data_IF_877573045960
#
_entry.id   IF_877573045960
#
_cell.length_a   1.000
_cell.length_b   1.000
_cell.length_c   1.000
_cell.angle_alpha   90.00
_cell.angle_beta   90.00
_cell.angle_gamma   90.00
#
_symmetry.space_group_name_H-M   'P 1'
#
loop_
_entity.id
_entity.type
_entity.pdbx_description
1 polymer ?
#
# COMPACT_ATOMS: atom_id res chain seq x y z
N UNK A 1 -24.03 -39.46 7.11
CA UNK A 1 -23.83 -38.09 8.21
C UNK A 1 -23.07 -38.33 8.95
N UNK A 2 -22.12 -39.28 9.15
CA UNK A 2 -20.88 -39.02 10.45
C UNK A 2 -20.30 -38.36 9.83
N UNK A 3 -19.59 -38.72 8.24
CA UNK A 3 -18.65 -37.56 7.84
C UNK A 3 -18.85 -35.95 7.60
N UNK A 4 -20.43 -35.77 7.74
CA UNK A 4 -20.73 -34.04 8.14
C UNK A 4 -20.59 -33.89 8.96
N UNK A 5 -20.74 -34.31 9.85
CA UNK A 5 -21.28 -33.84 11.62
C UNK A 5 -19.13 -33.56 11.95
N UNK A 6 -18.44 -34.62 11.01
CA UNK A 6 -16.96 -34.86 11.74
C UNK A 6 -15.92 -33.46 11.12
N UNK A 7 -16.89 -32.96 9.80
CA UNK A 7 -16.76 -31.97 9.21
C UNK A 7 -17.04 -30.42 9.75
N UNK A 8 -18.49 -30.41 10.38
CA UNK A 8 -18.50 -29.10 11.20
C UNK A 8 -18.34 -29.19 12.14
N UNK A 9 -18.27 -30.35 13.01
CA UNK A 9 -16.84 -29.86 14.39
C UNK A 9 -16.13 -29.64 13.94
N UNK A 10 -15.04 -30.05 12.82
CA UNK A 10 -13.72 -28.81 12.61
C UNK A 10 -14.01 -27.77 12.51
N UNK A 11 -14.77 -27.37 11.55
CA UNK A 11 -15.17 -25.96 11.00
C UNK A 11 -15.09 -24.93 12.56
N UNK A 12 -16.06 -26.00 13.39
CA UNK A 12 -16.56 -24.93 14.66
C UNK A 12 -15.40 -24.65 15.64
N UNK A 13 -14.32 -25.99 15.73
CA UNK A 13 -13.40 -25.94 16.05
C UNK A 13 -12.41 -24.73 15.80
N UNK A 14 -12.14 -24.71 14.65
CA UNK A 14 -11.56 -23.61 13.71
C UNK A 14 -11.89 -22.80 13.96
N UNK A 15 -12.76 -21.85 13.62
CA UNK A 15 -13.32 -20.64 13.67
C UNK A 15 -13.17 -20.32 15.45
N UNK A 16 -13.61 -21.27 16.41
CA UNK A 16 -12.95 -20.81 17.68
C UNK A 16 -11.73 -20.97 18.04
N UNK A 17 -11.45 -21.53 17.43
CA UNK A 17 -9.47 -20.97 17.67
C UNK A 17 -9.20 -19.70 16.91
N UNK A 18 -9.69 -19.56 16.11
CA UNK A 18 -9.25 -18.27 15.68
C UNK A 18 -10.17 -17.19 16.42
N UNK A 19 -10.85 -17.24 16.95
CA UNK A 19 -11.88 -16.48 17.93
C UNK A 19 -10.70 -16.04 18.23
N UNK A 20 -10.01 -17.14 19.45
CA UNK A 20 -9.28 -17.51 20.68
C UNK A 20 -7.77 -16.36 20.10
N UNK A 21 -7.37 -16.65 18.97
CA UNK A 21 -6.28 -16.00 18.56
C UNK A 21 -6.51 -14.16 18.58
N UNK A 22 -7.46 -14.04 17.75
CA UNK A 22 -8.23 -12.48 17.56
C UNK A 22 -7.69 -12.06 19.41
N UNK A 23 -8.73 -12.99 20.20
CA UNK A 23 -8.38 -12.32 21.80
C UNK A 23 -7.55 -11.80 22.56
N UNK A 24 -6.48 -13.24 21.66
CA UNK A 24 -4.79 -13.48 22.51
C UNK A 24 -4.03 -12.53 22.24
N UNK A 25 -3.79 -12.97 20.97
CA UNK A 25 -2.58 -12.91 20.14
C UNK A 25 -2.70 -11.16 19.42
N UNK A 26 -2.43 -9.91 20.14
CA UNK A 26 -2.44 -8.67 19.38
C UNK A 26 -1.03 -8.65 18.91
N UNK A 27 0.11 -8.87 19.09
CA UNK A 27 1.01 -8.50 18.46
C UNK A 27 1.46 -9.05 17.17
N UNK A 28 2.05 -8.56 16.22
CA UNK A 28 2.55 -9.35 14.97
C UNK A 28 3.71 -10.03 15.40
N UNK A 29 4.34 -10.11 16.11
CA UNK A 29 5.53 -10.82 16.49
C UNK A 29 5.88 -11.41 17.63
N UNK A 30 4.56 -11.98 17.77
CA UNK A 30 4.11 -13.20 18.73
C UNK A 30 4.94 -14.69 18.34
N UNK A 31 5.69 -15.48 19.28
CA UNK A 31 5.73 -16.97 18.98
C UNK A 31 4.75 -17.63 19.22
N UNK A 32 4.95 -18.66 18.61
CA UNK A 32 3.99 -20.04 18.37
C UNK A 32 4.13 -20.42 20.14
N UNK A 33 5.90 -20.58 20.12
CA UNK A 33 6.11 -21.15 21.44
C UNK A 33 5.86 -20.56 23.03
N UNK A 34 6.14 -19.45 22.95
CA UNK A 34 5.75 -18.69 24.28
C UNK A 34 3.92 -18.09 23.87
N UNK A 35 3.32 -18.40 23.05
CA UNK A 35 1.92 -18.34 23.28
C UNK A 35 1.01 -19.03 23.60
N UNK A 36 1.33 -20.84 23.17
CA UNK A 36 0.79 -22.10 22.92
C UNK A 36 0.80 -22.14 24.74
N UNK A 37 1.13 -21.71 25.68
CA UNK A 37 1.09 -22.07 27.06
C UNK A 37 -0.44 -21.19 27.62
N UNK A 38 0.14 -20.06 27.32
CA UNK A 38 -0.65 -18.90 27.45
C UNK A 38 -2.61 -19.14 26.76
N UNK A 39 -2.66 -19.65 25.19
CA UNK A 39 -3.72 -20.21 24.44
C UNK A 39 -4.53 -21.28 25.52
N UNK A 40 -3.30 -22.63 25.86
CA UNK A 40 -4.11 -23.47 26.68
C UNK A 40 -4.55 -23.31 27.80
N UNK A 41 -3.95 -22.13 28.47
CA UNK A 41 -5.01 -21.53 29.88
C UNK A 41 -6.76 -21.16 29.48
N UNK A 42 -7.28 -21.01 28.24
CA UNK A 42 -8.37 -20.42 27.49
C UNK A 42 -9.17 -21.10 29.09
N UNK A 43 -10.37 -20.86 28.97
CA UNK A 43 -11.44 -21.20 30.10
C UNK A 43 -12.47 -21.71 29.21
N UNK A 44 -12.73 -21.78 28.04
CA UNK A 44 -13.21 -22.26 27.24
C UNK A 44 -12.37 -23.78 26.35
N UNK A 45 -11.58 -23.70 26.99
CA UNK A 45 -10.67 -24.60 26.27
C UNK A 45 -10.50 -25.19 24.63
N UNK A 46 -10.52 -24.15 23.99
CA UNK A 46 -10.70 -23.90 23.03
C UNK A 46 -9.60 -24.67 21.96
N UNK A 47 -8.26 -24.42 22.55
CA UNK A 47 -6.93 -24.48 22.22
C UNK A 47 -6.24 -26.15 23.39
N UNK A 48 -7.16 -27.31 23.54
CA UNK A 48 -7.25 -27.95 24.35
C UNK A 48 -8.32 -29.10 23.41
N UNK A 49 -9.04 -28.52 22.81
CA UNK A 49 -9.80 -29.28 22.25
C UNK A 49 -8.90 -30.65 20.77
N UNK A 50 -9.76 -31.72 21.07
CA UNK A 50 -9.02 -32.37 20.32
C UNK A 50 -9.37 -32.80 19.28
N UNK A 51 -10.34 -32.13 18.39
CA UNK A 51 -11.01 -31.87 17.10
C UNK A 51 -9.48 -31.20 16.15
N UNK A 52 -8.66 -31.00 16.50
CA UNK A 52 -7.52 -29.82 15.81
C UNK A 52 -6.53 -30.32 17.28
N UNK A 53 -5.54 -30.91 16.06
CA UNK A 53 -4.05 -31.20 16.65
C UNK A 53 -3.58 -30.46 16.86
N UNK A 54 -2.23 -30.25 16.88
CA UNK A 54 -1.11 -29.18 17.31
C UNK A 54 -0.38 -28.00 15.90
N UNK A 55 -0.19 -29.31 14.81
CA UNK A 55 0.18 -28.85 13.56
C UNK A 55 -1.36 -27.64 13.09
N UNK A 56 -2.42 -28.13 13.00
CA UNK A 56 -3.33 -27.13 12.89
C UNK A 56 -3.42 -26.00 13.58
N UNK A 57 -3.22 -26.40 14.67
CA UNK A 57 -3.34 -24.77 15.32
C UNK A 57 -2.49 -24.00 15.71
N UNK A 58 -1.20 -24.86 14.95
CA UNK A 58 -0.17 -23.71 14.98
C UNK A 58 0.04 -23.44 13.32
N UNK A 59 -0.37 -24.42 12.56
CA UNK A 59 -0.89 -23.56 11.23
C UNK A 59 -1.72 -22.53 11.18
N UNK A 60 -2.70 -21.88 11.87
CA UNK A 60 -3.82 -21.32 12.28
C UNK A 60 -3.42 -19.95 12.95
N UNK A 61 -2.85 -20.03 13.85
CA UNK A 61 -1.50 -19.12 14.60
C UNK A 61 -0.48 -18.35 13.74
N UNK A 62 -0.26 -18.78 12.76
CA UNK A 62 1.04 -18.35 11.91
C UNK A 62 0.28 -17.82 10.63
N UNK A 63 -1.02 -18.24 9.82
CA UNK A 63 -2.21 -17.57 9.28
C UNK A 63 -2.59 -15.92 10.15
N UNK A 64 -2.74 -16.49 11.26
CA UNK A 64 -2.96 -14.89 12.37
C UNK A 64 -2.02 -14.11 12.28
N UNK A 65 -1.00 -14.49 12.48
CA UNK A 65 0.42 -13.62 12.21
C UNK A 65 0.72 -12.89 11.44
N UNK A 66 0.02 -13.45 10.04
CA UNK A 66 0.84 -13.07 8.63
C UNK A 66 -0.56 -11.76 8.68
N UNK A 67 -2.01 -12.28 9.17
CA UNK A 67 -2.82 -11.23 9.02
C UNK A 67 -2.46 -9.99 9.74
N UNK A 68 -1.67 -10.21 10.92
CA UNK A 68 -1.67 -8.75 12.22
C UNK A 68 -0.39 -8.31 11.12
N UNK A 69 0.14 -8.80 10.51
CA UNK A 69 1.58 -8.36 9.76
C UNK A 69 1.05 -7.46 8.58
N UNK A 70 0.20 -7.62 7.59
CA UNK A 70 -0.29 -7.26 6.61
C UNK A 70 -1.27 -6.00 7.17
N UNK A 71 -1.86 -5.94 7.97
CA UNK A 71 -2.54 -5.38 8.59
C UNK A 71 -1.63 -4.19 9.53
N UNK A 72 -0.22 -4.27 9.98
CA UNK A 72 0.45 -2.88 10.05
C UNK A 72 0.76 -2.95 8.94
N UNK A 73 1.45 -3.77 8.19
CA UNK A 73 1.80 -2.71 6.52
C UNK A 73 1.19 -1.91 5.81
N UNK A 74 -0.26 -2.23 6.00
CA UNK A 74 -1.49 -1.21 5.86
C UNK A 74 -1.58 -0.05 6.24
N UNK A 75 -1.42 -0.17 7.51
CA UNK A 75 -1.51 0.96 8.67
C UNK A 75 -0.11 1.77 8.30
N UNK A 76 0.76 1.27 8.23
CA UNK A 76 2.23 2.37 7.92
C UNK A 76 2.41 2.47 6.54
N UNK A 77 1.46 2.58 5.24
CA UNK A 77 1.22 3.03 4.08
C UNK A 77 0.27 3.84 4.59
N UNK A 78 -0.69 3.61 4.91
CA UNK A 78 -1.70 4.85 4.94
C UNK A 78 -1.43 6.00 6.44
N UNK A 79 0.21 5.63 7.30
CA UNK A 79 1.03 6.32 7.88
C UNK A 79 2.17 7.19 6.59
N UNK A 80 2.91 6.72 5.91
CA UNK A 80 3.14 7.54 5.17
C UNK A 80 2.48 8.40 4.32
N UNK A 81 1.45 7.78 3.62
CA UNK A 81 0.46 9.00 2.90
C UNK A 81 -0.12 9.93 3.38
N UNK A 82 0.12 10.30 4.82
CA UNK A 82 -0.71 11.31 6.19
C UNK A 82 0.76 12.30 6.24
N UNK A 83 2.18 11.30 6.38
CA UNK A 83 3.32 12.54 6.27
C UNK A 83 3.75 13.00 4.72
N UNK A 84 3.79 12.10 4.37
CA UNK A 84 4.78 12.83 2.64
C UNK A 84 4.10 12.36 1.92
N UNK A 85 3.03 14.16 2.64
CA UNK A 85 2.33 15.07 1.20
C UNK A 85 2.84 15.94 0.89
N UNK A 86 2.10 16.50 -0.47
CA UNK A 86 3.47 17.07 -1.56
C UNK A 86 3.86 18.32 -0.77
N UNK A 87 3.34 19.07 0.53
CA UNK A 87 3.29 20.47 1.21
C UNK A 87 4.74 19.57 1.67
N UNK A 88 4.83 18.46 1.91
CA UNK A 88 6.13 17.80 3.19
C UNK A 88 7.32 17.66 1.99
N UNK A 89 6.83 17.21 0.81
CA UNK A 89 7.62 16.52 -0.16
C UNK A 89 8.86 18.15 -0.37
N UNK A 90 7.71 19.03 -0.64
CA UNK A 90 8.68 20.50 -1.12
C UNK A 90 9.46 21.33 -0.21
N UNK A 91 9.37 20.68 0.92
CA UNK A 91 10.33 20.67 2.08
C UNK A 91 11.50 20.57 2.01
N UNK A 92 12.57 21.26 1.49
CA UNK A 92 14.13 21.09 1.78
C UNK A 92 14.87 21.66 3.24
N UNK A 93 15.54 20.14 3.14
CA UNK A 93 16.60 20.87 4.82
C UNK A 93 17.85 21.63 3.68
N UNK A 94 18.48 22.52 4.68
CA UNK A 94 19.77 22.87 3.89
C UNK A 94 20.95 22.33 3.65
N UNK A 95 20.72 20.56 3.67
CA UNK A 95 21.44 19.98 2.70
C UNK A 95 20.63 19.24 1.29
N UNK A 96 19.76 20.35 1.29
CA UNK A 96 18.67 19.57 0.13
C UNK A 96 18.13 18.37 0.13
N UNK A 97 17.98 17.96 1.50
CA UNK A 97 17.25 16.71 1.42
C UNK A 97 15.97 16.77 1.73
N UNK A 98 14.89 16.24 1.06
CA UNK A 98 13.52 16.38 1.58
C UNK A 98 12.98 14.67 2.24
N UNK A 99 11.60 14.69 2.61
CA UNK A 99 11.07 13.41 2.83
C UNK A 99 10.59 12.28 1.84
N UNK A 100 10.87 12.34 0.49
CA UNK A 100 10.91 11.65 -0.10
C UNK A 100 12.47 10.84 -0.55
N UNK A 101 13.49 11.43 -0.34
CA UNK A 101 14.42 11.18 -0.90
C UNK A 101 15.93 11.04 0.10
N UNK A 102 15.08 11.33 1.36
CA UNK A 102 16.06 11.06 2.48
C UNK A 102 15.35 10.03 3.42
N UNK A 103 15.43 8.42 3.20
CA UNK A 103 14.51 7.97 5.03
C UNK A 103 15.14 8.39 5.92
N UNK A 104 16.23 9.07 6.57
CA UNK A 104 16.25 9.79 7.79
C UNK A 104 15.58 10.71 8.12
N UNK A 105 15.42 11.77 7.15
CA UNK A 105 14.32 12.67 7.29
C UNK A 105 13.11 12.21 7.46
N UNK A 106 12.66 11.39 6.44
CA UNK A 106 10.74 10.68 6.46
C UNK A 106 10.99 9.92 7.86
N UNK A 107 12.02 9.09 8.14
CA UNK A 107 11.73 8.76 9.71
C UNK A 107 11.43 9.52 10.72
N UNK A 108 12.13 10.38 10.40
CA UNK A 108 12.11 12.02 11.80
C UNK A 108 10.86 12.13 12.15
N UNK A 109 9.48 11.90 10.97
CA UNK A 109 8.39 11.93 11.42
C UNK A 109 7.19 11.01 11.45
N UNK A 110 8.34 10.33 10.65
CA UNK A 110 7.06 8.65 10.88
C UNK A 110 7.33 7.88 12.38
N UNK A 111 8.76 8.15 12.84
CA UNK A 111 8.63 7.81 14.37
C UNK A 111 8.46 8.03 15.49
N UNK A 112 7.46 8.96 15.23
CA UNK A 112 7.13 9.33 16.83
C UNK A 112 5.54 8.37 16.72
N UNK A 113 4.72 7.95 15.25
CA UNK A 113 3.51 7.69 15.16
C UNK A 113 3.68 5.77 15.90
N UNK A 114 2.48 5.67 16.65
CA UNK A 114 2.42 4.54 17.02
C UNK A 114 2.32 3.25 15.76
N UNK A 115 2.01 3.24 14.73
CA UNK A 115 2.01 2.47 13.72
C UNK A 115 3.39 2.22 13.28
N UNK A 116 4.26 3.20 13.50
CA UNK A 116 5.90 3.19 13.17
C UNK A 116 6.62 1.73 13.79
N UNK A 117 6.12 1.51 14.89
CA UNK A 117 6.63 0.54 15.71
C UNK A 117 5.89 -1.13 15.72
N UNK A 118 4.82 -0.69 14.83
CA UNK A 118 4.17 -2.32 14.83
C UNK A 118 4.52 -3.00 13.43
N UNK A 119 5.37 -2.29 12.39
CA UNK A 119 6.39 -2.67 11.53
C UNK A 119 7.49 -3.16 11.73
N UNK A 120 7.77 -4.25 11.23
CA UNK A 120 9.09 -5.09 11.70
C UNK A 120 10.11 -4.11 11.09
N UNK A 121 11.83 -4.01 12.06
CA UNK A 121 12.50 -3.12 11.51
C UNK A 121 13.15 -3.13 9.82
N UNK A 122 13.41 -4.25 9.60
CA UNK A 122 13.75 -4.38 8.48
C UNK A 122 13.10 -4.16 7.23
N UNK A 123 11.54 -4.20 7.41
CA UNK A 123 10.65 -3.58 6.11
C UNK A 123 10.19 -2.39 6.15
N UNK A 124 10.51 -1.09 7.04
CA UNK A 124 10.10 -0.07 6.93
C UNK A 124 10.75 0.56 6.13
N UNK A 125 12.16 0.72 6.22
CA UNK A 125 13.22 1.69 4.72
C UNK A 125 12.57 0.87 3.22
N UNK A 126 12.58 -0.36 3.12
CA UNK A 126 11.32 -0.92 1.94
C UNK A 126 10.19 -0.09 1.59
N UNK A 127 9.37 -0.01 2.27
CA UNK A 127 7.79 0.06 2.65
C UNK A 127 7.75 1.60 2.00
N UNK A 128 8.72 2.02 2.67
CA UNK A 128 9.18 4.14 2.82
C UNK A 128 9.63 3.79 0.94
N UNK A 129 10.73 3.80 0.82
CA UNK A 129 11.20 3.39 -0.52
C UNK A 129 10.26 3.14 -1.66
N UNK A 130 9.40 2.73 -1.53
CA UNK A 130 8.42 1.90 -2.87
C UNK A 130 7.31 2.85 -2.77
N UNK A 131 6.93 3.25 -1.76
CA UNK A 131 5.33 4.55 -1.92
C UNK A 131 6.56 5.89 -2.28
N UNK A 132 7.71 6.72 -1.85
CA UNK A 132 8.10 7.29 -2.31
C UNK A 132 8.28 7.54 -3.97
N UNK A 133 9.19 6.12 -4.40
CA UNK A 133 9.17 6.19 -6.39
C UNK A 133 8.08 5.82 -6.13
N UNK A 134 7.02 5.26 -6.01
CA UNK A 134 5.20 5.37 -6.48
C UNK A 134 5.15 7.44 -6.49
N UNK A 135 5.32 8.03 -5.10
CA UNK A 135 5.12 9.38 -5.53
C UNK A 135 5.42 10.26 -6.41
N UNK A 136 6.97 9.71 -6.41
CA UNK A 136 7.59 10.42 -7.84
C UNK A 136 7.22 10.24 -9.29
N UNK A 137 6.97 8.97 -9.10
CA UNK A 137 6.29 8.68 -10.77
C UNK A 137 4.85 9.38 -11.00
N UNK A 138 4.37 9.58 -9.60
CA UNK A 138 2.60 10.55 -9.80
C UNK A 138 3.19 11.62 -10.11
N UNK A 139 4.37 11.85 -10.18
CA UNK A 139 4.69 13.71 -10.02
C UNK A 139 5.30 14.11 -11.50
N UNK A 140 6.19 13.12 -11.80
CA UNK A 140 6.29 13.03 -13.09
C UNK A 140 5.30 13.24 -14.16
N UNK A 141 4.64 11.85 -13.99
CA UNK A 141 3.39 12.32 -15.19
C UNK A 141 2.44 12.82 -15.14
N UNK A 142 2.17 13.45 -14.15
CA UNK A 142 0.90 14.45 -14.04
C UNK A 142 1.85 16.11 -14.72
N UNK A 143 3.28 16.02 -14.57
CA UNK A 143 4.20 17.41 -15.63
C UNK A 143 4.20 17.05 -17.06
N UNK A 144 4.35 16.11 -17.44
CA UNK A 144 4.38 15.78 -18.57
C UNK A 144 2.70 15.74 -19.43
N UNK A 145 1.87 15.15 -18.85
CA UNK A 145 0.18 15.47 -19.16
C UNK A 145 0.29 16.99 -19.43
N UNK A 146 0.49 17.65 -18.86
CA UNK A 146 0.12 19.21 -18.36
C UNK A 146 1.47 19.77 -19.65
N UNK A 147 2.47 19.50 -20.08
CA UNK A 147 3.22 19.88 -20.74
C UNK A 147 2.87 19.69 -22.58
N UNK A 148 2.25 18.61 -22.36
CA UNK A 148 1.34 17.94 -23.57
C UNK A 148 -0.20 18.82 -24.13
N UNK A 149 -0.62 19.29 -22.97
CA UNK A 149 -1.79 20.29 -23.46
C UNK A 149 -1.36 21.58 -23.54
N UNK A 150 -0.40 21.89 -23.21
CA UNK A 150 0.36 23.33 -23.50
C UNK A 150 0.85 23.24 -25.14
N UNK A 151 1.34 22.19 -25.55
CA UNK A 151 1.98 22.12 -26.75
C UNK A 151 1.07 22.38 -28.16
N UNK A 152 -0.03 21.37 -27.82
CA UNK A 152 -1.44 21.53 -28.53
C UNK A 152 -2.29 22.68 -28.75
N UNK A 153 -2.19 23.42 -27.43
CA UNK A 153 -2.75 24.70 -27.66
C UNK A 153 -2.29 25.84 -28.52
N UNK A 154 -1.07 25.45 -28.99
CA UNK A 154 -0.27 27.01 -29.44
C UNK A 154 0.16 26.41 -30.87
N UNK A 155 -0.31 25.16 -31.07
CA UNK A 155 -0.33 24.93 -32.99
C UNK A 155 -1.72 24.91 -33.55
N UNK A 156 -2.62 24.91 -32.65
CA UNK A 156 -3.71 25.24 -33.54
C UNK A 156 -4.28 26.48 -33.69
N UNK A 157 -3.36 27.81 -33.65
CA UNK A 157 -3.71 28.70 -34.09
C UNK A 157 -3.08 29.37 -35.35
N UNK A 158 -2.16 28.35 -36.39
CA UNK A 158 -1.49 28.77 -37.65
C UNK A 158 -1.88 28.53 -38.22
N UNK A 159 -2.81 27.98 -38.75
CA UNK A 159 -3.17 27.83 -40.45
C UNK A 159 -4.72 27.77 -40.18
N UNK A 160 -5.11 29.09 -40.63
CA UNK A 160 -6.29 29.84 -41.00
C UNK A 160 -6.44 31.07 -41.52
N UNK A 161 -5.12 31.01 -42.53
CA UNK A 161 -5.12 32.84 -43.25
C UNK A 161 -4.41 32.75 -44.60
N UNK A 162 -5.08 32.42 -45.21
CA UNK A 162 -4.24 32.39 -46.82
C UNK A 162 -4.67 31.45 -47.49
N UNK A 163 -5.93 31.67 -48.69
CA UNK A 163 -6.31 31.95 -49.47
C UNK A 163 -7.42 32.03 -50.07
N UNK A 164 -8.18 33.07 -50.04
CA UNK A 164 -9.28 33.39 -51.19
C UNK A 164 -8.74 34.55 -52.47
N UNK A 165 -9.01 33.94 -53.56
CA UNK A 165 -9.56 34.82 -54.65
C UNK A 165 -8.61 35.71 -55.88
N UNK A 166 -7.98 35.03 -56.55
CA UNK A 166 -8.26 36.26 -57.82
C UNK A 166 -8.26 35.37 -59.06
N UNK A 167 -8.87 34.44 -60.28
CA UNK A 167 -8.59 34.39 -61.28
C UNK A 167 -9.47 35.43 -62.22
N UNK A 168 -8.79 36.18 -62.72
CA UNK A 168 -9.44 36.90 -63.73
C UNK A 168 -8.57 37.42 -64.53
N UNK A 169 -7.87 37.13 -66.04
CA UNK A 169 -7.69 38.21 -67.61
C UNK A 169 -6.63 37.95 -67.64
N UNK A 170 -6.31 36.99 -68.98
CA UNK A 170 -6.01 37.68 -70.29
C UNK A 170 -5.49 36.93 -71.21
N UNK A 171 -5.90 35.95 -72.43
CA UNK A 171 -6.12 37.38 -73.66
C UNK A 171 -5.44 36.47 -74.74
N UNK A 172 -5.99 35.97 -75.78
CA UNK A 172 -5.32 35.73 -76.51
C UNK A 172 -4.50 36.09 -77.71
N UNK A 173 -3.82 35.62 -78.08
CA UNK A 173 -2.84 36.25 -79.60
C UNK A 173 -2.60 35.24 -80.58
N UNK A 174 -3.14 35.21 -81.62
CA UNK A 174 -2.73 34.98 -83.33
C UNK A 174 -1.54 33.60 -82.99
N UNK A 175 -2.21 32.59 -84.28
CA UNK A 175 -2.12 32.60 -85.73
C UNK A 175 -2.90 31.32 -85.53
#
# INVERSE_FOLDING_TARGET
MEKVRIKIRRKEAVTSFQALLVERIKDPMASWTESKPKLEKDPQGRATNSVLDSTDMEKLFWDHIKMLQERCVHDFRALLAEVLTSEAASLETDDGKTVLNSWSTAKRLLKPDPRYNKVQRKDREALWRRYAEDMLRRQKSSHDSKEDKYTDARGRKSLDSSKHTLESGRSHERR
#
